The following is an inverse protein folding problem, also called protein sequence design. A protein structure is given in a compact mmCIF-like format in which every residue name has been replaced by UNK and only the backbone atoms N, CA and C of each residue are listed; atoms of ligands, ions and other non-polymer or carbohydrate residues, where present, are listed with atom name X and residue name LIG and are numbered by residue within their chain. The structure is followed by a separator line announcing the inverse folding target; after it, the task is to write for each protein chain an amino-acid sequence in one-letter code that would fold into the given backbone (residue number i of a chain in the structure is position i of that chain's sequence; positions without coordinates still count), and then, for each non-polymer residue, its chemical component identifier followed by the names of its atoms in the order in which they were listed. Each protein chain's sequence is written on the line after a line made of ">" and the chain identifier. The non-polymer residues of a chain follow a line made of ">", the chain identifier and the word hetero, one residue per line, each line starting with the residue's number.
data_IF_919672137095
#
_entry.id   IF_919672137095
#
_cell.length_a   1.000
_cell.length_b   1.000
_cell.length_c   1.000
_cell.angle_alpha   90.00
_cell.angle_beta   90.00
_cell.angle_gamma   90.00
#
_symmetry.space_group_name_H-M   'P 1'
#
loop_
_entity.id
_entity.type
_entity.pdbx_description
1 polymer ?
#
# COMPACT_ATOMS: atom_id res chain seq x y z
N UNK A 1 8.67 0.48 5.59
CA UNK A 1 9.69 0.25 4.30
C UNK A 1 10.62 0.84 4.98
N UNK A 2 10.56 2.81 5.80
CA UNK A 2 11.64 3.04 6.28
C UNK A 2 12.43 2.86 7.87
N UNK A 3 11.58 1.46 8.19
CA UNK A 3 11.89 0.61 9.47
C UNK A 3 11.81 2.01 10.92
N UNK A 4 11.76 2.85 10.19
CA UNK A 4 11.71 3.86 11.47
C UNK A 4 9.89 4.34 12.51
N UNK A 5 10.25 4.76 13.63
CA UNK A 5 8.92 4.74 14.27
C UNK A 5 8.23 5.93 13.78
N UNK A 6 6.72 6.00 13.74
CA UNK A 6 5.95 6.66 13.20
C UNK A 6 5.70 7.74 14.43
N UNK A 7 5.66 8.65 14.71
CA UNK A 7 5.75 9.87 15.31
C UNK A 7 4.47 10.89 15.47
N UNK A 8 4.29 11.79 16.53
CA UNK A 8 3.06 12.57 16.18
C UNK A 8 3.96 14.01 15.36
N UNK A 9 3.08 14.44 14.28
CA UNK A 9 3.05 15.16 13.16
C UNK A 9 3.75 14.39 11.62
N UNK A 10 3.68 13.23 11.73
CA UNK A 10 4.59 12.70 10.92
C UNK A 10 2.84 12.22 9.20
N UNK A 11 3.42 12.78 8.44
CA UNK A 11 2.03 12.23 7.39
C UNK A 11 2.23 11.05 7.24
N UNK A 12 1.45 10.31 7.59
CA UNK A 12 1.11 8.85 7.47
C UNK A 12 -0.35 8.60 6.43
N UNK A 13 -0.35 7.46 6.18
CA UNK A 13 -1.39 6.98 5.25
C UNK A 13 -1.73 5.71 5.81
N UNK A 14 -3.10 5.71 6.02
CA UNK A 14 -4.00 4.07 6.88
C UNK A 14 -4.35 3.28 5.13
N UNK A 15 -3.82 2.12 5.03
CA UNK A 15 -4.35 0.93 4.16
C UNK A 15 -5.91 0.66 4.46
N UNK A 16 -6.83 0.18 3.65
CA UNK A 16 -7.78 -0.78 4.09
C UNK A 16 -7.41 -1.89 4.24
N UNK A 17 -6.48 -2.27 4.45
CA UNK A 17 -5.83 -3.24 5.34
C UNK A 17 -5.25 -3.02 7.06
N UNK A 18 -6.35 -2.04 7.63
CA UNK A 18 -5.43 -1.04 8.55
C UNK A 18 -4.05 -0.70 9.14
N UNK A 19 -3.19 -0.77 8.11
CA UNK A 19 -1.48 -0.59 8.27
C UNK A 19 -1.48 0.58 8.23
N UNK A 20 -0.95 1.42 8.84
CA UNK A 20 -0.11 2.75 8.45
C UNK A 20 1.11 2.34 8.46
N UNK A 21 1.78 3.49 7.38
CA UNK A 21 2.80 3.95 6.68
C UNK A 21 2.93 5.48 6.32
N UNK A 22 4.16 6.00 6.73
CA UNK A 22 4.75 7.47 6.11
C UNK A 22 4.11 7.73 4.79
N UNK A 23 3.26 8.64 4.26
CA UNK A 23 3.09 8.84 3.07
C UNK A 23 4.02 8.57 2.14
N UNK A 24 5.21 9.81 2.38
CA UNK A 24 6.33 9.08 1.60
C UNK A 24 6.41 7.81 1.21
N UNK A 25 6.89 6.67 2.03
CA UNK A 25 7.39 5.55 2.38
C UNK A 25 6.35 4.80 1.68
N UNK A 26 5.04 5.08 1.24
CA UNK A 26 4.02 4.13 0.93
C UNK A 26 3.96 4.43 -0.56
N UNK A 27 3.63 5.75 -0.56
CA UNK A 27 3.80 6.59 -2.22
C UNK A 27 4.81 6.08 -3.15
N UNK A 28 6.29 5.89 -2.13
CA UNK A 28 7.18 5.59 -2.89
C UNK A 28 7.38 3.87 -3.31
N UNK A 29 6.73 3.14 -2.47
CA UNK A 29 6.39 1.50 -2.46
C UNK A 29 5.54 1.39 -4.06
N UNK A 30 4.11 2.37 -4.00
CA UNK A 30 3.53 2.42 -4.93
C UNK A 30 4.24 2.36 -6.11
N UNK A 31 5.19 3.61 -6.19
CA UNK A 31 6.05 3.96 -7.73
C UNK A 31 7.19 2.68 -8.04
N UNK A 32 7.46 2.01 -6.92
CA UNK A 32 8.18 0.50 -7.45
C UNK A 32 7.06 -0.35 -8.03
N UNK A 33 6.25 -0.02 -8.67
CA UNK A 33 4.76 -1.38 -9.20
C UNK A 33 4.37 -1.84 -8.12
N UNK A 34 5.21 -2.00 -7.00
CA UNK A 34 4.04 -2.68 -5.74
C UNK A 34 2.73 -1.82 -5.57
N UNK A 35 1.45 -2.87 -5.53
CA UNK A 35 -0.06 -2.94 -5.15
C UNK A 35 -0.19 -3.55 -3.81
N UNK A 36 0.67 -3.91 -3.50
CA UNK A 36 0.42 -5.20 -1.91
C UNK A 36 0.70 -3.82 -0.66
N UNK A 37 -0.11 -4.16 0.55
CA UNK A 37 0.69 -4.16 1.76
C UNK A 37 2.05 -4.24 2.11
N UNK A 38 3.22 -3.55 2.45
CA UNK A 38 4.37 -4.44 2.67
C UNK A 38 4.29 -5.47 4.16
N UNK A 39 3.46 -4.96 4.59
CA UNK A 39 3.40 -6.20 6.28
C UNK A 39 2.46 -7.15 5.89
N UNK A 40 1.34 -7.26 5.30
CA UNK A 40 0.20 -8.17 5.46
C UNK A 40 0.07 -8.60 3.82
N UNK A 41 0.75 -8.11 2.64
CA UNK A 41 0.38 -8.35 1.38
C UNK A 41 -0.63 -7.97 0.92
N UNK A 42 -2.01 -7.73 1.80
CA UNK A 42 -3.53 -7.38 1.40
C UNK A 42 -3.76 -6.52 -0.35
N UNK A 43 -3.70 -6.65 -1.48
CA UNK A 43 -4.19 -6.01 -2.42
C UNK A 43 -4.54 -4.48 -2.19
N UNK A 44 -3.89 -3.58 -2.30
CA UNK A 44 -4.26 -2.01 -2.99
C UNK A 44 -5.42 -2.05 -3.65
N UNK A 45 -6.58 -2.44 -3.88
CA UNK A 45 -7.34 -2.16 -5.16
C UNK A 45 -8.12 -0.66 -4.52
N UNK A 46 -7.59 -0.26 -5.67
CA UNK A 46 -8.33 1.59 -6.21
C UNK A 46 -9.56 0.73 -6.49
N UNK A 47 -11.00 1.52 -6.02
CA UNK A 47 -12.05 1.08 -7.01
C UNK A 47 -12.12 1.78 -8.33
N UNK A 48 -11.75 0.69 -9.15
CA UNK A 48 -11.70 0.82 -10.82
C UNK A 48 -12.89 -0.32 -11.13
N UNK A 49 -13.59 0.96 -11.33
CA UNK A 49 -14.68 0.28 -12.33
C UNK A 49 -14.28 -0.39 -13.44
N UNK A 50 -14.18 -1.41 -13.70
CA UNK A 50 -13.91 -2.30 -15.06
C UNK A 50 -12.19 -2.99 -15.37
N UNK A 51 -11.61 -3.50 -14.12
CA UNK A 51 -10.45 -4.31 -14.49
C UNK A 51 -10.57 -5.58 -14.15
N UNK A 52 -10.90 -6.57 -14.59
CA UNK A 52 -11.01 -8.02 -14.63
C UNK A 52 -9.35 -8.35 -14.06
N UNK A 53 -9.13 -8.29 -12.73
CA UNK A 53 -8.11 -9.00 -12.09
C UNK A 53 -7.40 -9.83 -12.99
N UNK A 54 -6.28 -9.69 -12.31
CA UNK A 54 -5.30 -10.80 -13.32
C UNK A 54 -5.48 -12.09 -12.93
N UNK A 55 -5.77 -12.68 -13.93
CA UNK A 55 -6.29 -14.13 -14.80
C UNK A 55 -5.27 -14.92 -13.83
N UNK A 56 -5.72 -15.79 -12.79
CA UNK A 56 -4.64 -16.83 -12.06
C UNK A 56 -3.91 -17.47 -12.96
N UNK A 57 -2.58 -17.52 -12.61
CA UNK A 57 -1.56 -18.00 -13.60
C UNK A 57 -1.54 -19.67 -13.10
N UNK A 58 -1.79 -20.56 -14.10
CA UNK A 58 -1.92 -22.11 -14.06
C UNK A 58 -0.74 -22.79 -13.61
#
# INVERSE_FOLDING_TARGET
>A
ICLEVLVDGDNVRRLKCKHLFHMSCIDSWFQKHHVDCPLCKSIFIPNREGDPGPAEAR
#
